data_IF_576653793219
#
_entry.id   IF_576653793219
#
_cell.length_a   1.000
_cell.length_b   1.000
_cell.length_c   1.000
_cell.angle_alpha   90.00
_cell.angle_beta   90.00
_cell.angle_gamma   90.00
#
_symmetry.space_group_name_H-M   'P 1'
#
loop_
_entity.id
_entity.type
_entity.pdbx_description
1 polymer ?
#
# COMPACT_ATOMS: atom_id res chain seq x y z
N UNK A 1 -27.64 14.64 -19.18
CA UNK A 1 -26.69 14.04 -19.40
C UNK A 1 -26.34 13.32 -18.25
N UNK A 2 -26.42 11.87 -18.14
CA UNK A 2 -26.27 10.86 -17.09
C UNK A 2 -24.38 11.14 -17.09
N UNK A 3 -23.88 11.40 -14.96
CA UNK A 3 -22.65 10.96 -15.28
C UNK A 3 -22.06 10.05 -15.66
N UNK A 4 -21.43 9.99 -16.33
CA UNK A 4 -20.51 8.58 -16.23
C UNK A 4 -19.76 8.32 -14.86
N UNK A 5 -20.40 7.08 -14.28
CA UNK A 5 -20.07 6.77 -12.96
C UNK A 5 -18.06 6.68 -12.92
N UNK A 6 -17.63 7.85 -12.14
CA UNK A 6 -16.09 7.42 -11.86
C UNK A 6 -15.66 5.78 -11.75
N UNK A 7 -14.85 4.90 -12.13
CA UNK A 7 -14.40 4.09 -11.67
C UNK A 7 -13.90 3.61 -10.50
N UNK A 8 -12.91 4.50 -10.54
CA UNK A 8 -12.39 4.96 -8.51
C UNK A 8 -13.27 6.10 -8.08
N UNK A 9 -12.11 5.80 -6.87
CA UNK A 9 -12.86 6.20 -6.03
C UNK A 9 -12.10 7.70 -4.98
N UNK A 10 -12.80 8.98 -4.77
CA UNK A 10 -12.31 10.16 -3.89
C UNK A 10 -11.41 9.61 -2.91
N UNK A 11 -12.01 8.62 -2.04
CA UNK A 11 -10.93 8.03 -1.24
C UNK A 11 -11.06 6.77 -0.75
N UNK A 12 -10.42 6.12 0.25
CA UNK A 12 -10.37 4.65 0.66
C UNK A 12 -9.82 4.69 1.82
N UNK A 13 -10.46 3.17 2.76
CA UNK A 13 -9.74 3.30 3.79
C UNK A 13 -8.52 2.54 3.69
N UNK A 14 -7.04 3.16 5.09
CA UNK A 14 -6.12 2.34 5.03
C UNK A 14 -6.42 1.41 6.73
N UNK A 15 -6.28 0.09 6.50
CA UNK A 15 -5.72 -0.71 7.06
C UNK A 15 -4.96 -0.64 8.76
N UNK A 16 -5.45 -0.35 9.75
CA UNK A 16 -4.48 -0.06 10.65
C UNK A 16 -3.58 -1.27 11.00
N UNK A 17 -3.63 -2.65 10.70
CA UNK A 17 -2.44 -3.75 11.06
C UNK A 17 -1.73 -3.74 9.56
N UNK A 18 -1.83 -2.35 8.43
CA UNK A 18 -0.69 -2.74 7.60
C UNK A 18 0.25 -2.80 7.70
N UNK A 19 1.23 -2.16 8.65
CA UNK A 19 2.56 -1.89 9.74
C UNK A 19 2.88 -3.48 9.53
N UNK A 20 1.92 -4.14 10.31
CA UNK A 20 2.11 -5.69 10.07
C UNK A 20 2.15 -6.60 9.69
N UNK A 21 2.00 -6.25 8.10
CA UNK A 21 2.18 -6.89 7.08
C UNK A 21 3.50 -7.11 6.69
N UNK A 22 3.97 -8.56 6.78
CA UNK A 22 5.24 -8.88 6.61
C UNK A 22 6.06 -8.67 5.32
N UNK A 23 4.86 -8.47 4.14
CA UNK A 23 5.58 -7.72 2.64
C UNK A 23 5.65 -6.34 2.87
N UNK A 24 5.29 -5.82 3.53
CA UNK A 24 5.17 -4.00 3.68
C UNK A 24 6.70 -4.04 4.97
N UNK A 25 7.18 -5.09 5.93
CA UNK A 25 7.85 -4.55 6.90
C UNK A 25 9.51 -5.00 6.02
N UNK A 26 9.17 -6.41 5.28
CA UNK A 26 10.11 -6.78 4.05
C UNK A 26 10.38 -5.53 3.40
N UNK A 27 9.17 -4.74 2.29
CA UNK A 27 9.71 -3.58 1.57
C UNK A 27 10.21 -2.57 2.25
N UNK A 28 9.99 -2.39 3.67
CA UNK A 28 10.89 -1.36 4.41
C UNK A 28 11.95 -1.83 4.94
N UNK A 29 12.27 -3.01 5.02
CA UNK A 29 13.75 -3.05 5.26
C UNK A 29 14.80 -2.84 3.93
N UNK A 30 13.87 -3.13 3.02
CA UNK A 30 14.58 -3.34 1.52
C UNK A 30 15.15 -1.63 1.75
N UNK A 31 14.25 -0.59 1.12
CA UNK A 31 13.91 0.30 0.14
C UNK A 31 13.41 1.56 1.83
N UNK A 32 13.47 1.23 2.76
CA UNK A 32 13.35 2.26 3.84
C UNK A 32 11.59 2.69 3.88
N UNK A 33 11.79 4.36 3.91
CA UNK A 33 10.14 4.86 3.76
C UNK A 33 10.14 5.34 2.31
N UNK A 34 11.48 5.24 1.58
CA UNK A 34 10.90 5.19 -0.20
C UNK A 34 10.49 4.32 -0.35
N UNK A 35 10.45 2.92 -0.32
CA UNK A 35 9.72 1.47 -0.55
C UNK A 35 8.41 1.96 0.14
N UNK A 36 7.87 2.49 0.83
CA UNK A 36 6.39 2.31 1.44
C UNK A 36 5.83 3.43 1.06
N UNK A 37 6.29 4.85 0.64
CA UNK A 37 6.04 6.15 -0.14
C UNK A 37 5.69 5.72 -1.38
N UNK A 38 6.11 4.94 -2.54
CA UNK A 38 5.97 4.37 -3.48
C UNK A 38 5.01 3.18 -3.51
N UNK A 39 4.69 2.78 -2.90
CA UNK A 39 3.82 1.33 -3.07
C UNK A 39 2.53 2.27 -2.24
N UNK A 40 2.52 3.19 -1.53
CA UNK A 40 1.35 3.92 -0.98
C UNK A 40 0.90 4.88 -2.18
N UNK A 41 1.74 5.47 -3.15
CA UNK A 41 1.79 6.03 -4.10
C UNK A 41 0.55 5.71 -5.23
N UNK A 42 1.23 4.56 -5.58
CA UNK A 42 1.06 3.28 -6.72
C UNK A 42 -0.68 3.24 -6.00
N UNK A 43 -0.92 2.40 -5.20
CA UNK A 43 -1.68 2.07 -4.37
C UNK A 43 -3.19 3.36 -4.55
N UNK A 44 -2.64 4.27 -3.90
CA UNK A 44 -3.52 5.61 -4.27
C UNK A 44 -3.89 5.91 -5.38
N UNK A 45 -3.12 5.53 -6.53
CA UNK A 45 -3.70 6.01 -8.34
C UNK A 45 -4.39 4.61 -8.68
N UNK A 46 -3.94 3.37 -8.00
CA UNK A 46 -4.76 2.13 -8.24
C UNK A 46 -6.29 2.58 -7.89
N UNK A 47 -6.42 3.02 -6.73
CA UNK A 47 -8.26 2.97 -6.60
C UNK A 47 -8.63 4.43 -6.60
N UNK A 48 -7.73 5.60 -7.22
CA UNK A 48 -8.47 6.86 -7.36
C UNK A 48 -8.74 6.48 -8.83
N UNK A 49 -8.47 5.87 -9.88
CA UNK A 49 -8.44 5.87 -11.29
C UNK A 49 -9.37 4.56 -11.72
N UNK A 50 -8.87 3.16 -11.58
CA UNK A 50 -9.84 2.30 -11.62
C UNK A 50 -10.39 1.55 -11.15
N UNK A 51 -9.85 2.07 -9.73
CA UNK A 51 -10.36 1.10 -8.69
C UNK A 51 -9.18 0.18 -8.30
N UNK A 52 -9.28 -0.98 -9.25
CA UNK A 52 -8.38 -2.06 -8.95
C UNK A 52 -7.03 -2.39 -9.72
N UNK A 53 -6.67 -1.87 -11.00
CA UNK A 53 -5.75 -2.12 -10.98
C UNK A 53 -4.97 -0.64 -11.49
N UNK A 54 -3.40 -0.68 -12.07
CA UNK A 54 -3.27 0.73 -12.86
C UNK A 54 -2.25 0.29 -13.77
N UNK A 55 -2.76 0.36 -15.44
CA UNK A 55 -1.62 0.23 -16.22
C UNK A 55 -0.10 1.55 -16.22
N UNK A 56 0.99 0.79 -15.97
CA UNK A 56 1.87 1.48 -15.46
C UNK A 56 3.05 1.79 -16.45
N UNK A 57 2.83 2.59 -17.06
CA UNK A 57 3.74 2.98 -18.68
C UNK A 57 4.82 3.64 -17.96
N UNK A 58 5.55 4.42 -19.24
CA UNK A 58 6.16 5.34 -18.66
C UNK A 58 5.82 6.58 -18.45
N UNK A 59 4.45 6.96 -18.39
CA UNK A 59 4.36 8.25 -18.05
C UNK A 59 3.43 8.35 -16.94
N UNK A 60 3.50 6.96 -16.37
CA UNK A 60 3.04 6.77 -14.90
C UNK A 60 4.67 6.51 -14.01
N UNK A 61 5.47 6.34 -14.48
CA UNK A 61 6.19 6.09 -14.09
C UNK A 61 7.30 7.54 -13.95
N UNK A 62 7.42 8.05 -14.61
CA UNK A 62 7.56 9.60 -14.73
C UNK A 62 6.78 10.63 -14.00
N UNK A 63 5.39 10.38 -13.62
CA UNK A 63 4.63 11.43 -12.63
C UNK A 63 4.97 10.69 -11.18
N UNK A 64 5.18 9.38 -10.96
CA UNK A 64 5.77 8.91 -9.94
C UNK A 64 6.75 9.31 -9.09
N UNK A 65 8.14 9.15 -10.02
CA UNK A 65 9.49 10.04 -10.08
C UNK A 65 9.27 11.32 -10.03
N UNK A 66 8.69 12.03 -10.28
CA UNK A 66 8.83 13.62 -10.07
C UNK A 66 7.99 13.95 -8.84
N UNK A 67 6.76 13.09 -8.61
CA UNK A 67 6.19 13.59 -7.20
C UNK A 67 6.81 13.34 -5.92
N UNK A 68 7.88 12.43 -5.97
CA UNK A 68 9.08 12.01 -4.78
C UNK A 68 10.45 12.58 -5.07
N UNK A 69 10.41 13.33 -6.32
CA UNK A 69 12.06 13.78 -6.64
C UNK A 69 13.26 12.77 -6.59
N UNK A 70 12.28 11.51 -7.48
CA UNK A 70 13.58 10.15 -7.36
C UNK A 70 13.70 9.79 -8.28
N UNK A 71 14.82 9.21 -8.78
CA UNK A 71 15.19 8.75 -10.01
C UNK A 71 13.90 7.65 -10.67
N UNK A 72 13.91 7.38 -12.00
CA UNK A 72 12.90 6.64 -12.19
C UNK A 72 13.55 5.00 -12.32
N UNK A 73 14.67 4.16 -12.26
CA UNK A 73 15.48 3.51 -12.07
C UNK A 73 15.00 2.97 -10.43
N UNK A 74 14.78 4.02 -9.68
CA UNK A 74 14.72 3.64 -8.34
C UNK A 74 13.13 2.92 -7.77
N UNK A 75 12.52 3.83 -8.44
CA UNK A 75 10.80 3.84 -8.76
C UNK A 75 10.87 2.22 -9.00
N UNK A 76 11.36 1.72 -10.33
CA UNK A 76 11.11 0.54 -11.30
C UNK A 76 11.97 -0.23 -10.04
N UNK A 77 12.89 -0.42 -9.76
CA UNK A 77 13.42 -1.24 -8.44
C UNK A 77 12.63 -1.20 -7.43
N UNK A 78 12.30 -0.56 -6.86
CA UNK A 78 11.24 -0.55 -5.61
C UNK A 78 9.83 -1.33 -6.46
N UNK A 79 9.05 -1.27 -7.55
CA UNK A 79 7.83 -1.67 -8.05
C UNK A 79 8.05 -3.06 -8.19
N UNK A 80 9.32 -3.60 -9.12
CA UNK A 80 9.82 -4.78 -9.08
C UNK A 80 9.99 -5.52 -7.41
N UNK A 81 10.61 -5.08 -6.67
CA UNK A 81 10.34 -5.86 -5.65
C UNK A 81 9.64 -5.80 -4.92
N UNK A 82 8.00 -5.30 -5.51
CA UNK A 82 6.54 -5.30 -4.58
C UNK A 82 6.30 -5.98 -5.81
N UNK A 83 6.60 -6.63 -6.59
CA UNK A 83 6.12 -8.16 -7.53
C UNK A 83 6.71 -8.61 -6.87
N UNK A 84 8.01 -9.35 -6.21
CA UNK A 84 8.77 -9.90 -5.90
C UNK A 84 8.28 -10.62 -4.65
N UNK A 85 7.71 -10.03 -3.82
CA UNK A 85 7.57 -9.68 -2.55
C UNK A 85 5.61 -10.15 -2.29
N UNK A 86 5.08 -10.15 -3.94
CA UNK A 86 3.72 -10.58 -3.78
C UNK A 86 2.64 -9.22 -3.40
N UNK A 87 3.28 -8.12 -3.37
CA UNK A 87 2.57 -6.98 -2.82
C UNK A 87 1.90 -6.77 -4.52
N UNK A 88 2.63 -6.95 -5.83
CA UNK A 88 1.80 -6.68 -6.49
C UNK A 88 2.17 -8.39 -7.15
N UNK A 89 1.31 -8.61 -7.97
CA UNK A 89 0.91 -10.04 -9.23
C UNK A 89 1.98 -9.96 -10.17
N UNK A 90 3.29 -11.01 -9.83
CA UNK A 90 4.50 -10.91 -10.78
C UNK A 90 4.14 -11.10 -12.41
N UNK A 91 3.13 -12.00 -12.43
CA UNK A 91 2.56 -12.47 -13.89
C UNK A 91 2.38 -11.49 -14.46
N UNK A 92 1.23 -10.43 -14.22
CA UNK A 92 0.47 -9.76 -14.48
C UNK A 92 1.69 -8.30 -14.77
N UNK A 93 2.36 -8.02 -14.26
CA UNK A 93 3.17 -7.25 -14.18
C UNK A 93 4.25 -7.32 -15.48
N UNK A 94 5.15 -8.62 -15.64
CA UNK A 94 5.57 -9.31 -16.33
C UNK A 94 4.95 -9.03 -17.98
N UNK A 95 3.59 -9.73 -17.98
CA UNK A 95 2.84 -9.95 -19.47
C UNK A 95 2.32 -8.21 -19.97
N UNK A 96 1.57 -7.57 -18.95
CA UNK A 96 1.08 -6.74 -19.27
C UNK A 96 1.17 -4.99 -18.88
N UNK A 97 2.63 -4.86 -18.37
CA UNK A 97 2.36 -3.60 -17.44
C UNK A 97 1.71 -3.14 -16.77
N UNK A 98 0.89 -4.07 -15.62
CA UNK A 98 -0.25 -3.78 -15.09
C UNK A 98 0.49 -4.30 -13.59
N UNK A 99 0.01 -2.87 -12.71
CA UNK A 99 0.00 -3.36 -11.53
C UNK A 99 -1.54 -3.57 -10.53
N UNK A 100 -1.19 -4.83 -9.84
CA UNK A 100 -2.70 -4.94 -9.36
C UNK A 100 -2.09 -6.11 -8.58
N UNK A 101 -2.99 -6.58 -7.61
CA UNK A 101 -2.86 -7.55 -6.26
C UNK A 101 -4.05 -8.16 -5.76
N UNK A 102 -4.21 -9.52 -5.63
CA UNK A 102 -5.17 -9.92 -4.92
C UNK A 102 -5.77 -9.27 -3.74
N UNK A 103 -4.89 -8.25 -2.94
CA UNK A 103 -5.62 -8.16 -1.50
C UNK A 103 -6.03 -6.13 -2.43
N UNK A 104 -5.47 -6.32 -3.44
CA UNK A 104 -5.98 -4.63 -3.96
C UNK A 104 -7.10 -5.04 -4.49
N UNK A 105 -7.79 -6.15 -5.41
CA UNK A 105 -9.22 -6.45 -5.84
C UNK A 105 -9.96 -6.91 -4.35
N UNK A 106 -9.34 -7.25 -3.67
CA UNK A 106 -10.52 -7.56 -2.04
C UNK A 106 -11.04 -6.40 -1.55
N UNK A 107 -10.14 -5.63 -1.50
CA UNK A 107 -10.57 -4.71 -1.38
C UNK A 107 -11.41 -3.51 -2.26
N UNK A 108 -10.96 -3.32 -3.63
CA UNK A 108 -11.83 -2.81 -4.61
C UNK A 108 -13.12 -3.34 -4.55
N UNK A 109 -13.29 -4.86 -4.47
CA UNK A 109 -14.63 -5.37 -4.28
C UNK A 109 -15.62 -4.88 -2.84
N UNK A 110 -14.92 -5.00 -2.02
CA UNK A 110 -15.05 -4.21 -0.35
C UNK A 110 -16.09 -2.78 -0.60
N UNK A 111 -14.56 -2.04 -1.13
CA UNK A 111 -15.74 -0.46 -1.78
C UNK A 111 -16.49 -0.55 -2.42
N UNK A 112 -16.51 -1.06 -3.47
CA UNK A 112 -17.57 -1.12 -4.70
C UNK A 112 -18.98 -1.72 -3.41
N UNK A 113 -18.88 -2.45 -3.26
CA UNK A 113 -20.13 -3.46 -2.37
C UNK A 113 -20.24 -2.24 -1.11
N UNK A 114 -19.75 -1.39 -0.03
CA UNK A 114 -20.11 -0.20 0.65
C UNK A 114 -20.63 1.13 -0.19
N UNK A 115 -20.06 1.05 -1.62
CA UNK A 115 -20.50 2.58 -2.12
C UNK A 115 -21.89 2.26 -3.24
N UNK A 116 -22.03 0.75 -3.04
CA UNK A 116 -23.61 0.38 -3.94
C UNK A 116 -23.11 0.01 -5.15
N UNK A 117 -21.72 -0.05 -5.77
CA UNK A 117 -21.39 0.30 -7.17
C UNK A 117 -21.37 -1.40 -7.33
N UNK A 118 -21.29 -1.33 -9.22
CA UNK A 118 -21.33 -2.50 -9.76
C UNK A 118 -19.80 -3.19 -9.77
N UNK A 119 -19.38 -4.22 -9.15
CA UNK A 119 -17.82 -4.53 -9.08
C UNK A 119 -17.51 -4.77 -10.49
N UNK A 120 -16.97 -4.72 -10.96
CA UNK A 120 -16.01 -4.89 -12.58
C UNK A 120 -14.68 -5.33 -12.15
N UNK A 121 -14.07 -6.41 -12.74
CA UNK A 121 -12.56 -6.30 -12.73
C UNK A 121 -12.31 -6.95 -14.26
N UNK A 122 -11.46 -6.86 -14.77
CA UNK A 122 -11.23 -7.39 -16.37
C UNK A 122 -10.52 -9.15 -15.89
N UNK A 123 -11.47 -9.81 -16.55
CA UNK A 123 -10.71 -10.76 -16.38
C UNK A 123 -9.32 -11.55 -16.28
N UNK A 124 -8.80 -10.87 -18.06
CA UNK A 124 -7.53 -11.03 -17.91
C UNK A 124 -6.61 -11.18 -16.88
N UNK A 125 -7.12 -10.30 -15.62
CA UNK A 125 -6.06 -9.70 -14.59
C UNK A 125 -7.09 -9.89 -13.04
N UNK A 126 -8.10 -11.20 -13.26
CA UNK A 126 -8.97 -11.26 -12.28
C UNK A 126 -8.09 -12.52 -11.56
N UNK A 127 -7.33 -12.05 -9.91
CA UNK A 127 -7.03 -12.93 -9.27
C UNK A 127 -7.85 -13.42 -7.89
N UNK A 128 -9.33 -13.04 -8.38
CA UNK A 128 -10.30 -13.78 -7.28
C UNK A 128 -11.02 -14.70 -8.18
N UNK A 129 -11.29 -14.73 -9.23
CA UNK A 129 -11.10 -16.41 -10.02
C UNK A 129 -11.11 -17.44 -9.85
N UNK A 130 -9.41 -17.43 -9.49
CA UNK A 130 -8.97 -18.76 -8.81
C UNK A 130 -8.89 -19.37 -7.45
N UNK A 131 -9.39 -18.58 -6.56
CA UNK A 131 -10.21 -19.18 -5.51
C UNK A 131 -11.54 -20.27 -5.50
N UNK A 132 -12.38 -20.26 -6.85
CA UNK A 132 -13.57 -21.21 -6.86
C UNK A 132 -13.11 -22.80 -6.99
N UNK A 133 -11.84 -22.75 -7.15
CA UNK A 133 -11.27 -24.25 -7.37
C UNK A 133 -10.99 -25.01 -6.59
N UNK A 134 -10.61 -24.53 -5.23
CA UNK A 134 -9.69 -25.25 -3.99
C UNK A 134 -10.09 -24.91 -2.61
N UNK A 135 -11.01 -25.96 -2.02
CA UNK A 135 -11.45 -26.15 -1.03
C UNK A 135 -11.84 -27.92 -0.83
N UNK A 136 -11.48 -28.66 -0.25
CA UNK A 136 -12.27 -29.43 1.03
C UNK A 136 -11.15 -28.92 2.41
N UNK A 137 -12.28 -28.65 3.01
CA UNK A 137 -11.99 -28.19 4.61
C UNK A 137 -11.86 -29.45 5.41
N UNK A 138 -10.95 -29.67 5.73
CA UNK A 138 -10.52 -30.64 7.25
C UNK A 138 -10.19 -29.46 8.44
N UNK A 139 -10.87 -28.95 9.28
CA UNK A 139 -11.02 -28.37 10.69
C UNK A 139 -10.11 -29.25 11.77
N UNK A 140 -9.21 -29.31 11.53
CA UNK A 140 -8.80 -30.21 12.75
C UNK A 140 -8.30 -29.14 14.06
N UNK A 141 -8.86 -29.22 14.71
CA UNK A 141 -9.15 -28.26 16.19
C UNK A 141 -7.42 -28.96 16.98
N UNK A 142 -6.68 -27.81 16.99
CA UNK A 142 -5.32 -27.73 17.72
C UNK A 142 -5.65 -27.12 19.55
N UNK A 143 -5.17 -28.23 20.41
CA UNK A 143 -5.36 -27.58 21.72
C UNK A 143 -4.41 -26.31 22.25
N UNK A 144 -4.65 -25.07 22.79
CA UNK A 144 -4.37 -24.49 23.40
C UNK A 144 -3.77 -24.15 24.75
N UNK A 145 -2.04 -24.97 24.60
CA UNK A 145 -1.56 -24.34 25.89
C UNK A 145 -0.89 -23.56 26.02
N UNK A 146 -0.90 -22.94 27.02
CA UNK A 146 -0.78 -21.64 27.72
C UNK A 146 1.09 -21.37 27.92
N UNK A 147 2.18 -21.25 27.30
CA UNK A 147 3.87 -20.72 27.44
C UNK A 147 3.53 -19.08 27.95
N UNK A 148 3.72 -19.10 29.46
CA UNK A 148 4.23 -17.97 29.80
C UNK A 148 5.47 -17.45 29.52
N UNK A 149 5.57 -16.40 28.78
CA UNK A 149 6.86 -15.56 28.83
C UNK A 149 6.87 -14.73 29.51
N UNK A 150 8.53 -14.51 30.02
CA UNK A 150 9.06 -13.44 30.95
C UNK A 150 8.71 -11.98 30.67
N UNK A 151 8.64 -11.62 31.01
CA UNK A 151 8.38 -10.04 31.41
C UNK A 151 9.68 -9.45 31.69
N UNK A 152 10.91 -9.24 31.08
CA UNK A 152 12.34 -8.20 31.05
C UNK A 152 12.41 -7.00 29.91
N UNK A 153 12.45 -5.85 30.60
CA UNK A 153 12.66 -5.59 31.77
C UNK A 153 12.42 -3.39 31.71
N UNK A 154 11.71 -3.30 32.82
CA UNK A 154 11.57 -1.51 32.61
C UNK A 154 13.25 -0.68 32.14
N UNK A 155 12.46 -0.16 31.01
CA UNK A 155 13.29 1.08 30.48
C UNK A 155 12.93 2.43 31.24
N UNK A 156 13.22 2.65 32.30
CA UNK A 156 13.09 3.84 33.02
C UNK A 156 12.93 5.24 31.65
N UNK A 157 11.96 6.07 31.06
CA UNK A 157 11.33 7.64 30.33
C UNK A 157 12.34 7.99 31.34
N UNK A 158 13.44 8.48 30.93
CA UNK A 158 13.70 10.01 31.94
C UNK A 158 13.09 10.81 30.85
N UNK A 159 12.63 11.65 31.58
CA UNK A 159 11.75 12.93 30.87
C UNK A 159 12.58 14.16 30.25
N UNK A 160 13.06 14.32 29.24
CA UNK A 160 14.01 15.30 28.48
C UNK A 160 13.09 16.66 28.81
N UNK A 161 13.33 17.55 29.29
CA UNK A 161 12.69 18.67 29.46
C UNK A 161 12.56 19.30 28.36
N UNK A 162 11.25 19.65 27.28
CA UNK A 162 11.17 20.58 26.19
C UNK A 162 11.71 21.92 26.60
N UNK A 163 12.65 22.12 26.02
CA UNK A 163 13.45 23.84 25.61
C UNK A 163 12.50 24.82 25.10
N UNK A 164 12.15 25.94 24.88
CA UNK A 164 11.26 26.61 24.42
C UNK A 164 12.62 27.20 23.36
N UNK A 165 12.16 27.77 22.21
CA UNK A 165 13.17 27.92 21.13
C UNK A 165 13.22 29.32 21.61
N UNK A 166 14.18 30.30 21.86
CA UNK A 166 14.51 31.65 22.51
C UNK A 166 14.66 32.01 21.11
N UNK A 167 13.09 33.22 20.87
CA UNK A 167 13.07 34.17 20.30
C UNK A 167 13.92 34.99 20.17
N UNK A 168 14.88 35.29 18.76
CA UNK A 168 15.43 36.33 18.43
C UNK A 168 15.26 37.60 18.04
N UNK A 169 15.59 38.46 18.65
CA UNK A 169 15.10 39.64 18.45
C UNK A 169 15.31 40.48 16.66
N UNK A 170 13.97 40.65 15.93
CA UNK A 170 14.42 40.98 14.41
C UNK A 170 14.71 42.58 14.34
N UNK A 171 15.77 42.54 13.74
CA UNK A 171 16.06 44.01 13.70
C UNK A 171 15.19 45.45 13.04
N UNK A 172 15.11 45.81 13.48
CA UNK A 172 14.70 47.01 12.94
C UNK A 172 15.42 47.75 11.92
N UNK A 173 15.33 47.97 10.63
CA UNK A 173 16.11 48.42 9.50
C UNK A 173 15.45 49.84 9.59
N UNK A 174 16.16 50.95 9.72
CA UNK A 174 15.99 52.61 9.81
C UNK A 174 16.64 52.79 8.33
N UNK A 175 15.65 53.26 7.15
CA UNK A 175 16.14 53.29 5.81
C UNK A 175 14.49 53.18 5.57
#
# INVERSE_FOLDING_TARGET
MGRIARKGFEYYRAETDRFRDIKIRKLRKEHSCAGYAIYQYVLNEIYRVEGCYIRFTQDELFDCAEYWNMREEEVLRIINYCTETGLFNAGIWKQYGILTGHSIQIRYVSMCHAAKRKTVIPEEINLLSEEKSSFPVSRAQLPVEAASVPICGSVAVTSVPFTEPSEAPVPLKEG
#
